data_IF_618536535603
#
_entry.id   IF_618536535603
#
_cell.length_a   1.000
_cell.length_b   1.000
_cell.length_c   1.000
_cell.angle_alpha   90.00
_cell.angle_beta   90.00
_cell.angle_gamma   90.00
#
_symmetry.space_group_name_H-M   'P 1'
#
loop_
_entity.id
_entity.type
_entity.pdbx_description
1 polymer ?
#
# COMPACT_ATOMS: atom_id res chain seq x y z
N UNK A 1 -24.52 4.35 -8.16
CA UNK A 1 -23.68 3.26 -8.14
C UNK A 1 -22.39 3.94 -7.16
N UNK A 2 -21.74 3.75 -6.01
CA UNK A 2 -21.00 3.85 -4.75
C UNK A 2 -19.63 3.16 -5.01
N UNK A 3 -18.36 3.42 -4.68
CA UNK A 3 -17.33 2.95 -4.22
C UNK A 3 -17.31 2.51 -2.96
N UNK A 4 -17.53 1.35 -2.76
CA UNK A 4 -17.49 0.54 -1.36
C UNK A 4 -16.11 0.28 -0.69
N UNK A 5 -15.45 -0.31 -1.46
CA UNK A 5 -13.98 -0.64 -1.21
C UNK A 5 -12.58 -1.03 -2.44
N UNK A 6 -11.25 -0.85 -2.10
CA UNK A 6 -10.41 -1.69 -2.90
C UNK A 6 -10.44 -2.73 -2.12
N UNK A 7 -10.07 -3.68 -2.83
CA UNK A 7 -9.35 -5.13 -2.17
C UNK A 7 -8.25 -5.30 -2.78
N UNK A 8 -7.29 -5.44 -1.91
CA UNK A 8 -5.62 -6.02 -1.83
C UNK A 8 -5.61 -7.09 -1.68
N UNK A 9 -5.15 -8.18 -2.85
CA UNK A 9 -4.41 -9.18 -2.68
C UNK A 9 -2.72 -9.44 -1.81
N UNK A 10 -2.68 -9.18 -0.63
CA UNK A 10 -1.40 -10.02 0.27
C UNK A 10 -0.76 -11.13 0.43
N UNK A 11 0.38 -11.47 0.19
CA UNK A 11 1.03 -12.66 0.73
C UNK A 11 1.26 -13.00 2.17
N UNK A 12 1.84 -11.89 2.77
CA UNK A 12 1.85 -11.93 4.02
C UNK A 12 1.06 -10.46 5.01
N UNK A 13 -0.01 -11.37 5.33
CA UNK A 13 -1.56 -10.80 5.84
C UNK A 13 -0.92 -9.95 7.31
N UNK A 14 -0.48 -10.72 8.04
CA UNK A 14 -0.40 -10.02 9.16
C UNK A 14 1.25 -8.84 9.27
N UNK A 15 1.96 -8.67 8.42
CA UNK A 15 2.47 -7.95 8.03
C UNK A 15 1.70 -6.65 7.43
N UNK A 16 0.82 -6.54 6.39
CA UNK A 16 -0.36 -5.42 5.95
C UNK A 16 -0.93 -5.44 6.93
N UNK A 17 -1.46 -6.18 7.37
CA UNK A 17 -2.58 -5.87 8.88
C UNK A 17 -2.13 -4.73 9.68
N UNK A 18 -0.69 -4.73 10.47
CA UNK A 18 -0.07 -3.99 11.00
C UNK A 18 0.58 -2.59 10.08
N UNK A 19 1.03 -2.62 8.83
CA UNK A 19 1.01 -1.35 8.42
C UNK A 19 -0.26 -0.62 8.21
N UNK A 20 -1.13 -1.37 7.31
CA UNK A 20 -2.45 -0.86 7.60
C UNK A 20 -3.16 0.29 8.74
N UNK A 21 -3.41 -0.76 9.80
CA UNK A 21 -3.62 -0.43 11.10
C UNK A 21 -3.14 0.68 12.03
N UNK A 22 -1.30 0.16 12.30
CA UNK A 22 -0.88 0.51 13.16
C UNK A 22 0.07 1.61 12.43
N UNK A 23 0.56 1.61 11.36
CA UNK A 23 1.26 2.80 10.97
C UNK A 23 0.60 3.67 10.26
N UNK A 24 -0.17 3.18 8.88
CA UNK A 24 -1.38 4.53 8.32
C UNK A 24 -2.36 4.78 9.34
N UNK A 25 -2.73 4.05 10.60
CA UNK A 25 -3.59 4.73 11.31
C UNK A 25 -5.26 4.82 10.91
N UNK A 26 -5.43 3.30 9.71
CA UNK A 26 -5.90 2.93 9.50
C UNK A 26 -7.25 2.42 10.54
N UNK A 27 -8.81 2.13 10.36
CA UNK A 27 -9.48 1.72 11.67
C UNK A 27 -9.78 0.13 11.07
N UNK A 28 -9.48 -0.87 11.74
CA UNK A 28 -10.12 -2.32 11.41
C UNK A 28 -11.69 -2.20 11.81
N UNK A 29 -12.17 -3.11 10.61
CA UNK A 29 -13.76 -3.38 10.89
C UNK A 29 -13.54 -4.36 11.95
N UNK A 30 -12.60 -5.57 11.93
CA UNK A 30 -13.09 -6.55 12.88
C UNK A 30 -12.26 -6.76 13.82
N UNK A 31 -10.83 -6.37 13.69
CA UNK A 31 -9.40 -6.69 14.19
C UNK A 31 -8.72 -7.98 14.28
N UNK A 32 -9.27 -9.06 12.59
CA UNK A 32 -8.39 -9.75 12.57
C UNK A 32 -7.42 -9.76 12.02
N UNK A 33 -6.10 -10.00 12.72
CA UNK A 33 -4.50 -10.09 12.77
C UNK A 33 -4.08 -10.67 12.10
N UNK A 34 -4.51 -11.74 12.32
CA UNK A 34 -4.39 -13.74 11.18
C UNK A 34 -4.86 -13.75 10.13
N UNK A 35 -6.00 -12.33 9.77
CA UNK A 35 -6.61 -13.18 8.32
C UNK A 35 -7.80 -13.88 8.33
N UNK A 36 -7.85 -14.15 7.30
CA UNK A 36 -7.75 -14.05 6.07
C UNK A 36 -8.10 -12.80 5.05
N UNK A 37 -9.31 -11.94 6.16
CA UNK A 37 -9.77 -11.07 5.69
C UNK A 37 -9.96 -9.83 6.73
N UNK A 38 -9.58 -8.67 6.73
CA UNK A 38 -9.58 -7.36 6.99
C UNK A 38 -10.16 -6.23 6.04
N UNK A 39 -10.85 -5.74 6.82
CA UNK A 39 -11.80 -4.29 6.16
C UNK A 39 -11.23 -3.35 6.74
N UNK A 40 -10.62 -1.91 6.42
CA UNK A 40 -9.99 -0.58 7.32
C UNK A 40 -10.59 0.22 6.65
N UNK A 41 -11.35 1.39 7.30
CA UNK A 41 -12.02 2.37 6.79
C UNK A 41 -11.15 3.80 7.23
N UNK A 42 -11.23 4.19 6.30
CA UNK A 42 -10.44 5.78 6.77
C UNK A 42 -11.14 6.64 7.89
N UNK A 43 -10.32 7.65 8.35
CA UNK A 43 -11.29 8.68 9.21
C UNK A 43 -12.60 8.94 8.71
N UNK A 44 -12.66 9.29 7.43
CA UNK A 44 -13.07 10.14 6.27
C UNK A 44 -13.53 9.69 5.81
N UNK A 45 -14.57 9.21 4.58
CA UNK A 45 -15.06 9.22 2.99
C UNK A 45 -15.70 7.43 3.82
N UNK A 46 -16.50 7.05 2.60
CA UNK A 46 -17.31 5.84 2.54
C UNK A 46 -16.19 4.74 1.98
N UNK A 47 -15.10 4.78 1.26
CA UNK A 47 -14.60 3.63 0.64
C UNK A 47 -13.87 3.62 1.56
N UNK A 48 -13.42 1.81 1.56
CA UNK A 48 -12.61 0.98 2.45
C UNK A 48 -11.33 0.69 1.45
N UNK A 49 -10.41 0.11 2.13
CA UNK A 49 -9.57 -0.85 1.99
C UNK A 49 -9.67 -2.10 2.26
N UNK A 50 -9.31 -3.31 1.60
CA UNK A 50 -9.61 -4.39 2.29
C UNK A 50 -8.54 -5.18 2.20
N UNK A 51 -7.57 -6.32 2.59
CA UNK A 51 -6.83 -6.98 3.00
C UNK A 51 -7.73 -8.01 2.75
N UNK A 52 -7.06 -9.24 1.41
CA UNK A 52 -7.27 -10.67 1.16
C UNK A 52 -6.06 -11.31 1.20
N UNK A 53 -5.94 -12.75 1.91
CA UNK A 53 -4.85 -13.36 1.81
C UNK A 53 -4.79 -13.80 0.29
N UNK A 54 -3.79 -14.22 -0.23
CA UNK A 54 -3.85 -14.42 -1.59
C UNK A 54 -3.74 -15.84 -1.54
N UNK A 55 -3.37 -16.45 -1.27
CA UNK A 55 -3.90 -18.33 -1.37
C UNK A 55 -5.19 -18.28 -1.12
N UNK A 56 -5.58 -18.00 0.07
CA UNK A 56 -7.17 -18.13 0.20
C UNK A 56 -8.01 -17.57 -1.08
N UNK A 57 -7.52 -16.60 -1.51
CA UNK A 57 -8.26 -16.24 -2.72
C UNK A 57 -7.87 -17.34 -4.09
N UNK A 58 -6.79 -17.79 -4.10
CA UNK A 58 -6.23 -18.83 -5.08
C UNK A 58 -7.33 -20.01 -5.11
N UNK A 59 -7.91 -20.38 -4.21
CA UNK A 59 -8.98 -21.97 -4.44
C UNK A 59 -9.64 -21.10 -4.66
N UNK A 60 -10.46 -20.06 -5.02
CA UNK A 60 -11.52 -19.34 -5.76
C UNK A 60 -11.47 -19.22 -6.74
N UNK A 61 -9.71 -18.47 -7.42
CA UNK A 61 -9.47 -17.77 -8.38
C UNK A 61 -8.12 -18.46 -9.00
N UNK A 62 -8.23 -19.48 -9.40
CA UNK A 62 -6.73 -19.78 -9.57
C UNK A 62 -5.76 -19.58 -10.32
N UNK A 63 -6.20 -18.47 -11.29
CA UNK A 63 -5.12 -17.47 -11.75
C UNK A 63 -4.33 -16.57 -11.05
N UNK A 64 -4.89 -16.52 -9.50
CA UNK A 64 -4.51 -15.62 -8.64
C UNK A 64 -3.15 -16.21 -7.55
N UNK A 65 -3.04 -17.26 -7.94
CA UNK A 65 -1.75 -18.57 -7.23
C UNK A 65 -0.13 -18.27 -7.99
N UNK A 66 -0.38 -17.44 -8.96
CA UNK A 66 0.62 -16.93 -9.44
C UNK A 66 1.61 -15.83 -8.95
N UNK A 67 2.48 -15.65 -8.29
CA UNK A 67 3.48 -14.93 -7.65
C UNK A 67 3.28 -13.43 -8.47
N UNK A 68 3.32 -12.44 -7.41
CA UNK A 68 2.41 -11.07 -7.69
C UNK A 68 4.51 -10.70 -8.23
N UNK A 69 3.93 -10.30 -9.82
CA UNK A 69 5.32 -9.14 -10.59
C UNK A 69 5.18 -8.16 -10.35
N UNK A 70 6.36 -7.23 -9.74
CA UNK A 70 6.19 -5.89 -9.39
C UNK A 70 5.44 -5.60 -8.62
N UNK A 71 5.09 -3.81 -8.53
CA UNK A 71 3.59 -3.13 -8.08
C UNK A 71 2.44 -3.37 -8.83
N UNK A 72 1.17 -4.22 -8.13
CA UNK A 72 0.08 -4.74 -8.72
C UNK A 72 -0.87 -3.83 -8.20
N UNK A 73 -0.78 -2.52 -7.91
CA UNK A 73 -1.82 -1.88 -7.33
C UNK A 73 -1.03 -0.65 -6.31
N UNK A 74 -1.68 0.69 -6.57
CA UNK A 74 -1.29 1.91 -6.22
C UNK A 74 -2.16 2.46 -5.41
N UNK A 75 -2.22 2.85 -4.25
CA UNK A 75 -3.30 3.27 -3.36
C UNK A 75 -2.61 4.65 -2.95
N UNK A 76 -3.88 5.66 -3.86
CA UNK A 76 -3.38 6.96 -3.31
C UNK A 76 -4.62 7.93 -2.40
N UNK A 77 -3.88 8.38 -0.78
CA UNK A 77 -4.94 8.83 -0.08
C UNK A 77 -4.06 9.88 -0.26
N UNK A 78 -5.65 10.86 -0.01
CA UNK A 78 -5.27 12.50 0.80
C UNK A 78 -5.30 12.44 1.98
N UNK A 79 -4.38 13.38 2.56
CA UNK A 79 -4.23 13.98 3.97
C UNK A 79 -4.03 15.24 3.80
N UNK A 80 -4.65 16.30 5.26
CA UNK A 80 -5.01 17.47 5.21
C UNK A 80 -3.35 17.94 5.02
N UNK A 81 -2.32 17.23 5.94
CA UNK A 81 -1.34 17.75 5.99
C UNK A 81 -0.21 16.63 6.00
N UNK A 82 0.53 17.17 4.69
CA UNK A 82 1.64 15.61 4.01
C UNK A 82 2.60 15.90 4.65
N UNK A 83 3.24 16.67 5.37
CA UNK A 83 4.25 16.87 6.13
C UNK A 83 4.40 16.19 7.35
N UNK A 84 3.47 16.36 8.09
CA UNK A 84 3.13 16.06 9.35
C UNK A 84 2.31 14.65 9.52
N UNK A 85 1.60 14.45 8.66
CA UNK A 85 1.36 12.78 8.45
C UNK A 85 2.81 12.00 7.73
N UNK A 86 3.58 12.14 7.03
CA UNK A 86 4.86 11.68 6.58
C UNK A 86 5.57 11.24 7.78
N UNK A 87 5.81 12.50 9.00
CA UNK A 87 6.85 12.17 10.13
C UNK A 87 5.62 11.48 11.20
N UNK A 88 4.90 11.52 11.41
CA UNK A 88 3.93 10.52 12.09
C UNK A 88 4.14 9.29 11.77
N UNK A 89 4.10 8.97 10.09
CA UNK A 89 4.06 7.61 10.05
C UNK A 89 5.16 6.68 10.05
N UNK A 90 6.04 7.81 9.39
CA UNK A 90 7.80 7.24 9.74
C UNK A 90 8.17 6.90 10.92
N UNK A 91 8.19 7.69 12.07
CA UNK A 91 7.57 7.38 13.76
C UNK A 91 7.24 6.41 14.05
N UNK A 92 5.84 5.80 13.56
CA UNK A 92 5.50 4.49 13.44
C UNK A 92 6.25 3.62 12.62
N UNK A 93 7.23 3.40 11.70
CA UNK A 93 8.21 2.62 11.09
C UNK A 93 7.54 2.34 9.69
N UNK A 94 7.26 3.39 9.20
CA UNK A 94 7.57 3.44 7.78
C UNK A 94 8.33 3.89 7.01
N UNK A 95 8.92 3.29 6.03
CA UNK A 95 10.05 3.53 4.95
C UNK A 95 9.39 4.80 3.91
N UNK A 96 9.76 5.85 3.94
CA UNK A 96 9.37 6.31 2.47
C UNK A 96 10.63 6.17 1.79
N UNK A 97 10.09 5.68 0.69
CA UNK A 97 10.85 5.42 -0.62
C UNK A 97 11.07 6.77 -1.67
N UNK A 98 9.98 7.55 -1.75
CA UNK A 98 10.08 9.05 -2.22
C UNK A 98 9.57 10.01 -0.96
N UNK A 99 10.47 11.05 -0.78
CA UNK A 99 10.19 12.08 0.12
C UNK A 99 9.02 13.09 -0.17
N UNK A 100 8.08 13.10 0.51
CA UNK A 100 6.83 14.76 -0.39
C UNK A 100 7.45 15.73 -1.69
N UNK A 101 7.18 15.17 -2.66
CA UNK A 101 7.56 16.48 -3.54
C UNK A 101 6.53 17.18 -3.61
N UNK A 102 6.98 18.48 -3.53
CA UNK A 102 5.57 19.72 -3.89
C UNK A 102 5.03 19.49 -5.07
N UNK A 103 3.56 19.44 -4.93
CA UNK A 103 3.07 18.81 -6.45
C UNK A 103 2.89 20.43 -7.39
N UNK A 104 4.04 20.83 -7.84
CA UNK A 104 4.23 22.03 -8.43
C UNK A 104 4.17 21.81 -9.39
N UNK A 105 2.51 20.84 -9.70
CA UNK A 105 2.29 20.79 -11.44
C UNK A 105 0.57 21.01 -11.66
N UNK A 106 0.16 21.62 -12.52
CA UNK A 106 -1.07 22.50 -12.47
C UNK A 106 -1.95 21.18 -13.14
N UNK A 107 -2.64 20.24 -12.00
CA UNK A 107 -3.85 19.65 -12.68
C UNK A 107 -4.95 19.49 -11.31
N UNK A 108 -5.02 20.08 -10.15
CA UNK A 108 -6.71 20.38 -9.73
C UNK A 108 -6.72 21.08 -9.00
N UNK A 109 -7.79 22.01 -9.10
CA UNK A 109 -8.58 22.64 -8.41
C UNK A 109 -8.42 23.50 -7.18
N UNK A 110 -8.23 24.68 -7.76
CA UNK A 110 -8.07 26.03 -5.90
C UNK A 110 -9.33 25.92 -4.98
N UNK A 111 -9.05 25.60 -4.03
CA UNK A 111 -10.72 25.27 -2.76
C UNK A 111 -11.34 27.09 -2.94
N UNK A 112 -12.27 27.47 -2.50
CA UNK A 112 -13.04 28.61 -2.72
C UNK A 112 -12.19 29.35 -1.21
N UNK A 113 -11.33 30.69 -1.21
CA UNK A 113 -11.23 31.26 -0.42
C UNK A 113 -12.22 31.45 1.02
N UNK A 114 -12.43 30.67 2.15
CA UNK A 114 -12.98 31.47 3.29
C UNK A 114 -12.27 32.27 3.80
N UNK A 115 -12.80 32.87 5.24
CA UNK A 115 -11.51 34.03 5.84
C UNK A 115 -10.66 33.21 6.52
N UNK A 116 -9.22 33.89 6.59
CA UNK A 116 -8.13 33.19 6.91
C UNK A 116 -7.92 33.14 8.66
N UNK A 117 -7.80 32.19 8.99
CA UNK A 117 -7.69 31.37 10.20
C UNK A 117 -6.71 30.20 10.47
N UNK A 118 -5.09 30.16 10.73
CA UNK A 118 -4.08 29.30 11.23
C UNK A 118 -3.56 28.79 10.46
N UNK A 119 -2.18 28.73 10.76
CA UNK A 119 -1.39 28.38 9.58
C UNK A 119 -1.51 26.54 9.23
N UNK A 120 -2.61 26.25 8.45
CA UNK A 120 -2.49 24.69 8.33
C UNK A 120 -1.29 24.76 6.76
N UNK A 121 -0.66 23.54 7.42
CA UNK A 121 0.25 22.83 6.37
C UNK A 121 -0.06 22.55 5.17
N UNK A 122 0.55 21.78 4.24
CA UNK A 122 0.43 21.82 2.62
C UNK A 122 -0.17 21.05 2.71
N UNK A 123 -1.80 21.16 2.41
CA UNK A 123 -2.75 19.71 1.56
C UNK A 123 -2.21 19.15 0.69
N UNK A 124 -1.57 17.94 0.86
CA UNK A 124 -1.45 17.02 -0.26
C UNK A 124 -2.07 15.11 -0.56
N UNK A 125 -1.50 15.17 -1.67
CA UNK A 125 -1.90 13.52 -1.90
C UNK A 125 -0.35 12.60 -1.37
N UNK A 126 -0.64 11.69 -0.29
CA UNK A 126 0.04 10.76 -0.09
C UNK A 126 -0.33 9.57 -1.00
N UNK A 127 0.79 9.42 -1.92
CA UNK A 127 0.97 7.92 -2.14
C UNK A 127 1.49 7.04 -1.00
N UNK A 128 0.69 6.31 -0.85
CA UNK A 128 1.38 4.81 -0.34
C UNK A 128 1.68 3.72 -1.39
N UNK A 129 3.27 4.20 -1.41
CA UNK A 129 3.85 3.12 -2.45
C UNK A 129 3.68 2.16 -2.28
N UNK A 130 3.09 1.01 -3.20
CA UNK A 130 2.86 -0.38 -3.29
C UNK A 130 3.64 -1.12 -2.45
N UNK A 131 3.11 -1.95 -1.45
CA UNK A 131 3.17 -2.85 -0.86
C UNK A 131 4.60 -3.80 -2.18
N UNK A 132 5.77 -3.35 -2.28
CA UNK A 132 6.54 -4.67 -3.28
C UNK A 132 6.66 -5.85 -2.29
N UNK A 133 6.33 -6.57 -2.90
CA UNK A 133 6.65 -8.13 -2.20
C UNK A 133 8.10 -8.30 -2.53
N UNK A 134 9.16 -8.94 -1.37
CA UNK A 134 10.39 -8.94 -1.20
C UNK A 134 10.50 -10.42 -1.81
N UNK A 135 10.77 -10.20 -3.37
CA UNK A 135 11.64 -11.46 -4.78
C UNK A 135 12.50 -11.58 -3.89
N UNK A 136 12.83 -12.85 -3.25
CA UNK A 136 14.60 -12.84 -2.91
C UNK A 136 14.94 -13.36 -4.58
N UNK A 137 16.66 -12.36 -4.46
CA UNK A 137 16.81 -12.61 -5.64
C UNK A 137 16.80 -14.04 -6.29
N UNK A 138 16.25 -14.12 -7.94
CA UNK A 138 16.60 -15.00 -8.46
C UNK A 138 18.16 -15.97 -7.94
N UNK A 139 18.40 -17.38 -7.49
CA UNK A 139 19.87 -17.45 -7.35
C UNK A 139 20.11 -17.33 -8.72
N UNK A 140 21.49 -16.85 -9.13
CA UNK A 140 21.70 -17.28 -10.41
C UNK A 140 22.33 -18.97 -10.77
N UNK A 141 21.03 -19.38 -10.82
CA UNK A 141 21.83 -21.12 -11.97
C UNK A 141 23.14 -21.00 -13.05
N UNK A 142 24.23 -20.68 -12.29
CA UNK A 142 25.61 -20.62 -13.13
C UNK A 142 25.03 -21.91 -13.88
N UNK A 143 24.22 -22.31 -15.11
CA UNK A 143 24.70 -23.45 -15.60
C UNK A 143 26.19 -23.56 -16.09
N UNK A 144 26.92 -24.07 -15.30
CA UNK A 144 28.20 -24.28 -15.95
C UNK A 144 28.17 -25.70 -16.85
N UNK A 145 27.96 -25.31 -18.13
CA UNK A 145 28.27 -26.07 -19.50
C UNK A 145 30.02 -26.47 -19.44
N UNK A 146 30.29 -27.83 -18.75
CA UNK A 146 31.50 -28.47 -19.27
C UNK A 146 30.71 -29.31 -20.02
N UNK A 147 31.16 -29.57 -21.07
CA UNK A 147 31.10 -30.95 -21.57
C UNK A 147 32.40 -31.32 -21.28
N UNK A 148 32.42 -32.52 -21.64
CA UNK A 148 33.83 -33.47 -21.84
C UNK A 148 32.92 -34.92 -22.03
N UNK A 149 32.58 -35.90 -22.93
CA UNK A 149 32.75 -37.20 -23.15
C UNK A 149 34.18 -37.80 -23.02
N UNK A 150 34.69 -38.98 -21.82
CA UNK A 150 35.68 -39.46 -21.92
C UNK A 150 34.99 -40.80 -21.11
N UNK A 151 35.31 -41.62 -22.27
CA UNK A 151 34.49 -43.31 -21.68
C UNK A 151 33.97 -43.78 -23.03
#
# INVERSE_FOLDING_TARGET
MELAQVRLLVTDFAACYHFYADVLGLKPQSGATEGPYEKFSPHTGSAGIALQDRAMMAELLPELADPADGHRSLVVLRVDDLDTYCAEITARGATLLQPPTPLDRPHARRPPQGPRGQPGGTPGVAAAAGLRERQPPLGGRRFEGTGTPNG
#
